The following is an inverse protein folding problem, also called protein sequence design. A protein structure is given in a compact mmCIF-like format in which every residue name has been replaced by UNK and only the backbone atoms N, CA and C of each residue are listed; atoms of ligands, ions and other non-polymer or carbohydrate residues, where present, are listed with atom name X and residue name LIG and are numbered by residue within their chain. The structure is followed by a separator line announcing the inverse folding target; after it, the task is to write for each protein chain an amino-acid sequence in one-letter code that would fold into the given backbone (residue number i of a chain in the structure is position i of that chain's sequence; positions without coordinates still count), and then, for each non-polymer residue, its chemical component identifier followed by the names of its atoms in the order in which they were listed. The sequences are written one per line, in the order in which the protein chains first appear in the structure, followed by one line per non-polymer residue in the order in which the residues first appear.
data_IF_691445690943
#
_entry.id   IF_691445690943
#
_cell.length_a   1.000
_cell.length_b   1.000
_cell.length_c   1.000
_cell.angle_alpha   90.00
_cell.angle_beta   90.00
_cell.angle_gamma   90.00
#
_symmetry.space_group_name_H-M   'P 1'
#
loop_
_entity.id
_entity.type
_entity.pdbx_description
1 polymer ?
#
# COMPACT_ATOMS: atom_id res chain seq x y z
N UNK A 1 12.88 18.54 -8.38
CA UNK A 1 13.03 16.79 -8.54
C UNK A 1 13.72 15.56 -7.13
N UNK A 2 12.58 14.98 -7.08
CA UNK A 2 12.55 13.97 -5.97
C UNK A 2 14.13 13.04 -6.65
N UNK A 3 14.92 12.85 -6.39
CA UNK A 3 15.93 11.61 -6.91
C UNK A 3 14.94 10.25 -6.74
N UNK A 4 14.06 9.74 -7.51
CA UNK A 4 13.31 8.35 -7.57
C UNK A 4 13.52 7.56 -8.58
N UNK A 5 13.39 6.50 -8.40
CA UNK A 5 13.84 5.64 -9.64
C UNK A 5 12.35 5.25 -10.02
N UNK A 6 11.61 4.80 -10.75
CA UNK A 6 10.13 4.36 -10.77
C UNK A 6 10.11 3.80 -11.70
N UNK A 7 9.90 2.45 -12.10
CA UNK A 7 9.26 1.71 -13.31
C UNK A 7 8.04 1.71 -13.48
N UNK A 8 7.35 1.98 -14.51
CA UNK A 8 5.85 1.92 -15.05
C UNK A 8 5.86 0.14 -15.37
N UNK A 9 4.58 -0.44 -15.03
CA UNK A 9 4.69 -2.03 -16.00
C UNK A 9 3.17 -1.88 -16.47
N UNK A 10 2.83 -2.35 -17.65
CA UNK A 10 1.67 -1.97 -18.18
C UNK A 10 1.32 -2.48 -19.66
N UNK A 11 0.45 -3.71 -19.91
CA UNK A 11 0.91 -4.53 -21.27
C UNK A 11 0.40 -2.86 -22.44
N UNK A 12 -0.73 -2.31 -21.74
CA UNK A 12 -1.35 -1.31 -22.77
C UNK A 12 0.18 -0.02 -23.01
N UNK A 13 0.18 0.19 -24.03
CA UNK A 13 1.14 2.04 -24.17
C UNK A 13 0.70 2.75 -24.14
N UNK A 14 -0.62 3.07 -24.62
CA UNK A 14 -1.25 3.90 -24.35
C UNK A 14 -0.87 4.56 -22.74
N UNK A 15 -1.48 3.67 -21.65
CA UNK A 15 -1.26 3.93 -20.25
C UNK A 15 0.30 4.24 -19.75
N UNK A 16 1.16 3.24 -20.36
CA UNK A 16 2.15 3.66 -20.44
C UNK A 16 2.80 4.99 -20.43
N UNK A 17 2.45 5.35 -21.89
CA UNK A 17 3.07 6.71 -22.35
C UNK A 17 2.34 7.85 -21.34
N UNK A 18 0.91 8.07 -21.42
CA UNK A 18 -0.09 8.39 -20.50
C UNK A 18 1.15 8.91 -18.57
N UNK A 19 1.15 7.66 -17.85
CA UNK A 19 1.75 7.96 -16.69
C UNK A 19 3.63 8.13 -16.77
N UNK A 20 4.33 8.05 -18.01
CA UNK A 20 5.57 8.28 -18.02
C UNK A 20 5.75 9.83 -18.27
N UNK A 21 4.63 10.30 -19.24
CA UNK A 21 4.57 12.01 -19.68
C UNK A 21 4.27 12.65 -17.89
N UNK A 22 3.48 11.97 -17.05
CA UNK A 22 2.87 12.66 -16.20
C UNK A 22 4.05 12.87 -14.94
N UNK A 23 4.41 11.55 -14.48
CA UNK A 23 5.75 11.46 -13.74
C UNK A 23 7.21 11.96 -13.83
N UNK A 24 7.56 11.40 -15.09
CA UNK A 24 8.74 13.09 -15.84
C UNK A 24 8.75 13.81 -15.34
N UNK A 25 7.48 14.85 -15.17
CA UNK A 25 7.62 16.09 -14.95
C UNK A 25 8.02 16.37 -13.47
N UNK A 26 7.94 15.30 -12.95
CA UNK A 26 7.95 15.34 -11.25
C UNK A 26 9.34 14.71 -10.52
N UNK A 27 9.64 13.47 -11.47
CA UNK A 27 10.69 12.56 -11.02
C UNK A 27 11.94 12.39 -12.17
N UNK A 28 12.59 12.35 -11.90
CA UNK A 28 13.77 12.96 -12.87
C UNK A 28 14.09 10.81 -13.79
N UNK A 29 13.96 9.80 -13.12
CA UNK A 29 14.06 8.65 -13.43
C UNK A 29 12.58 7.67 -13.56
N UNK A 30 12.34 7.89 -14.90
CA UNK A 30 11.05 7.31 -15.07
C UNK A 30 11.35 5.95 -15.95
N UNK A 31 11.07 4.90 -15.83
CA UNK A 31 11.26 3.73 -17.01
C UNK A 31 9.75 2.85 -17.10
N UNK A 32 10.05 2.62 -18.61
CA UNK A 32 8.50 1.55 -18.62
C UNK A 32 8.92 0.22 -19.18
N UNK A 33 7.68 -0.73 -18.96
CA UNK A 33 8.09 -1.83 -19.28
C UNK A 33 6.69 -2.52 -19.58
N UNK A 34 6.60 -3.11 -20.84
CA UNK A 34 5.19 -3.79 -21.19
C UNK A 34 4.66 -5.02 -20.81
N UNK A 35 5.59 -5.64 -20.13
CA UNK A 35 5.25 -7.05 -19.40
C UNK A 35 6.04 -7.36 -18.07
N UNK A 36 5.40 -7.93 -16.97
CA UNK A 36 5.68 -8.50 -15.74
C UNK A 36 7.23 -8.81 -15.70
N UNK A 37 7.81 -10.07 -16.66
CA UNK A 37 8.56 -10.77 -17.24
C UNK A 37 9.72 -9.78 -17.85
N UNK A 38 9.32 -8.51 -18.49
CA UNK A 38 10.96 -8.13 -18.55
C UNK A 38 10.80 -6.51 -17.72
N UNK A 39 9.60 -6.67 -16.96
CA UNK A 39 10.20 -5.75 -15.43
C UNK A 39 11.06 -6.64 -14.77
N UNK A 40 10.36 -7.57 -14.46
CA UNK A 40 11.28 -8.61 -13.20
C UNK A 40 13.18 -8.70 -14.00
N UNK A 41 13.52 -8.13 -15.27
CA UNK A 41 14.43 -8.15 -15.76
C UNK A 41 15.16 -7.01 -15.51
N UNK A 42 14.59 -6.05 -15.75
CA UNK A 42 14.84 -4.84 -15.71
C UNK A 42 15.35 -4.52 -13.97
N UNK A 43 14.60 -5.12 -13.01
CA UNK A 43 14.90 -5.12 -11.95
C UNK A 43 16.33 -5.53 -11.63
N UNK A 44 16.42 -6.59 -11.90
CA UNK A 44 18.08 -7.61 -12.14
C UNK A 44 19.29 -6.50 -12.52
N UNK A 45 18.78 -5.33 -13.39
CA UNK A 45 20.13 -4.83 -13.77
C UNK A 45 19.63 -3.55 -13.17
N UNK A 46 19.04 -2.82 -12.74
CA UNK A 46 18.69 -1.27 -12.67
C UNK A 46 18.15 -1.26 -11.35
N UNK A 47 18.28 -0.61 -10.18
CA UNK A 47 17.68 -0.16 -9.23
C UNK A 47 16.52 0.90 -9.43
N UNK A 48 15.57 -0.03 -8.71
CA UNK A 48 13.98 1.29 -8.64
C UNK A 48 13.60 0.97 -7.34
N UNK A 49 12.58 2.43 -6.67
CA UNK A 49 12.30 2.51 -5.60
C UNK A 49 11.01 2.71 -5.69
N UNK A 50 10.11 2.43 -6.53
CA UNK A 50 8.44 2.28 -6.82
C UNK A 50 8.04 1.53 -8.29
N UNK A 51 7.80 0.58 -7.93
CA UNK A 51 7.16 -0.15 -9.01
C UNK A 51 5.73 0.84 -9.15
N UNK A 52 5.34 0.61 -10.62
CA UNK A 52 3.59 0.96 -10.76
C UNK A 52 3.21 -0.18 -11.48
N UNK A 53 2.28 -0.67 -11.16
CA UNK A 53 2.27 -1.91 -12.30
C UNK A 53 0.28 -2.33 -12.26
N UNK A 54 -0.02 -2.28 -13.76
CA UNK A 54 -0.99 -3.22 -13.88
C UNK A 54 -1.18 -4.42 -13.56
N UNK A 55 -2.50 -5.16 -12.73
CA UNK A 55 -2.94 -5.62 -12.06
C UNK A 55 -2.84 -7.20 -13.73
N UNK A 56 -4.00 -6.89 -14.53
CA UNK A 56 -4.07 -7.78 -15.72
C UNK A 56 -3.03 -7.37 -16.40
N UNK A 57 -2.46 -7.81 -16.75
CA UNK A 57 -1.45 -8.23 -18.06
C UNK A 57 -1.21 -9.61 -18.86
N UNK A 58 -1.01 -9.90 -19.62
CA UNK A 58 -1.30 -11.09 -20.73
C UNK A 58 0.02 -12.04 -20.24
N UNK A 59 1.40 -11.53 -19.90
CA UNK A 59 2.16 -12.56 -19.40
C UNK A 59 2.24 -12.77 -18.07
N UNK A 60 2.34 -12.23 -16.96
CA UNK A 60 2.14 -11.88 -15.42
C UNK A 60 1.29 -11.29 -15.13
N UNK A 61 0.71 -11.53 -14.61
CA UNK A 61 -0.07 -11.00 -13.06
C UNK A 61 0.54 -9.62 -12.44
N UNK A 62 0.37 -8.95 -12.29
CA UNK A 62 0.62 -7.45 -11.22
C UNK A 62 0.74 -8.27 -10.10
N UNK A 63 -0.23 -9.08 -9.55
CA UNK A 63 -0.01 -9.89 -8.16
C UNK A 63 1.59 -10.83 -7.96
N UNK A 64 1.65 -11.70 -9.26
CA UNK A 64 2.50 -12.16 -9.64
C UNK A 64 4.01 -11.35 -9.16
N UNK A 65 4.29 -10.57 -10.09
CA UNK A 65 5.02 -9.33 -10.07
C UNK A 65 5.22 -9.09 -8.98
N UNK A 66 4.21 -8.58 -7.96
CA UNK A 66 4.14 -8.13 -6.67
C UNK A 66 4.93 -9.22 -5.74
N UNK A 67 4.39 -10.13 -6.03
CA UNK A 67 5.18 -11.51 -4.91
C UNK A 67 6.43 -11.65 -5.50
N UNK A 68 6.79 -12.30 -6.70
CA UNK A 68 8.26 -12.04 -6.65
C UNK A 68 9.14 -10.93 -6.71
N UNK A 69 8.76 -9.72 -6.60
CA UNK A 69 9.67 -8.62 -6.72
C UNK A 69 10.13 -8.60 -5.04
N UNK A 70 8.86 -8.63 -4.06
CA UNK A 70 8.93 -8.42 -2.86
C UNK A 70 10.00 -9.87 -2.30
N UNK A 71 9.61 -10.81 -2.45
CA UNK A 71 10.30 -12.13 -1.88
C UNK A 71 12.24 -11.52 -2.50
N UNK A 72 12.74 -10.81 -3.68
CA UNK A 72 13.90 -10.64 -4.07
C UNK A 72 14.42 -8.80 -3.25
N UNK A 73 13.03 -8.15 -3.10
CA UNK A 73 13.92 -6.77 -2.64
C UNK A 73 12.94 -6.45 -1.80
N UNK A 74 12.67 -7.01 -0.76
CA UNK A 74 11.67 -6.38 0.24
C UNK A 74 11.29 -5.04 0.66
N UNK A 75 12.56 -4.30 0.25
CA UNK A 75 12.15 -2.79 0.32
C UNK A 75 11.57 -2.27 -0.60
N UNK A 76 11.23 -2.58 -2.15
CA UNK A 76 11.09 -1.93 -3.20
C UNK A 76 8.92 -1.73 -2.72
N UNK A 77 8.96 -0.82 -3.00
CA UNK A 77 7.39 0.07 -3.35
C UNK A 77 7.09 -0.56 -4.32
N UNK A 78 5.58 -0.66 -4.51
CA UNK A 78 4.66 -0.94 -4.95
C UNK A 78 3.41 -1.00 -5.49
N UNK A 79 2.67 0.28 -6.40
CA UNK A 79 1.42 0.55 -6.26
C UNK A 79 1.25 -0.30 -7.66
N UNK A 80 -0.23 -0.96 -7.49
CA UNK A 80 -0.84 -1.47 -8.05
C UNK A 80 -2.04 -1.03 -8.82
N UNK A 81 -2.46 -0.81 -9.54
CA UNK A 81 -3.72 -0.17 -10.92
C UNK A 81 -4.59 -1.75 -11.62
N UNK A 82 -5.72 -0.84 -11.66
CA UNK A 82 -6.73 -2.08 -12.29
C UNK A 82 -7.96 -1.06 -12.58
N UNK A 83 -8.12 -1.59 -13.73
CA UNK A 83 -9.58 -1.35 -14.47
C UNK A 83 -10.47 -2.40 -13.59
N UNK A 84 -10.50 -3.41 -13.74
CA UNK A 84 -11.35 -4.46 -12.30
C UNK A 84 -11.12 -4.76 -10.96
N UNK A 85 -11.99 -3.45 -10.15
CA UNK A 85 -11.75 -3.91 -8.95
C UNK A 85 -12.37 -4.97 -8.18
N UNK A 86 -11.15 -5.57 -7.68
CA UNK A 86 -12.38 -6.86 -7.24
C UNK A 86 -11.87 -6.92 -6.01
N UNK A 87 -12.49 -7.44 -4.98
CA UNK A 87 -12.07 -7.41 -3.22
C UNK A 87 -11.13 -8.64 -2.76
N UNK A 88 -11.33 -9.70 -3.21
CA UNK A 88 -10.17 -10.63 -3.36
C UNK A 88 -8.74 -10.44 -4.00
N UNK A 89 -8.12 -9.89 -4.88
CA UNK A 89 -6.90 -9.33 -5.49
C UNK A 89 -6.58 -8.07 -4.67
N UNK A 90 -7.59 -6.75 -4.12
CA UNK A 90 -7.44 -5.89 -3.15
C UNK A 90 -6.52 -6.50 -1.99
N UNK A 91 -7.08 -7.41 -1.08
CA UNK A 91 -6.80 -8.32 -0.36
C UNK A 91 -5.63 -9.20 -0.35
N UNK A 92 -5.49 -9.94 -1.26
CA UNK A 92 -4.17 -9.95 -1.98
C UNK A 92 -3.02 -9.39 -2.28
N UNK A 93 -3.04 -8.29 -2.78
CA UNK A 93 -2.18 -7.35 -3.20
C UNK A 93 -1.57 -6.93 -1.51
N UNK A 94 -2.82 -6.38 -0.84
CA UNK A 94 -2.40 -6.19 0.57
C UNK A 94 -1.52 -7.42 1.41
N UNK A 95 -1.42 -8.48 1.51
CA UNK A 95 -1.24 -9.54 1.58
C UNK A 95 0.10 -9.51 1.85
N UNK A 96 0.87 -9.19 0.25
CA UNK A 96 1.45 -9.81 -0.29
C UNK A 96 2.52 -8.48 -0.17
N UNK A 97 2.25 -7.43 0.40
CA UNK A 97 3.12 -6.30 0.72
C UNK A 97 3.41 -4.70 0.11
N UNK A 98 2.05 -5.08 -1.22
CA UNK A 98 1.52 -3.72 -2.13
C UNK A 98 1.67 -2.42 -1.21
N UNK A 99 2.32 -1.26 -1.47
CA UNK A 99 2.49 -0.37 -0.94
C UNK A 99 1.04 0.58 -0.76
N UNK A 100 0.33 0.44 -2.34
CA UNK A 100 -1.27 0.66 -2.17
C UNK A 100 -1.86 0.47 -3.40
N UNK A 101 -3.32 1.09 -3.79
CA UNK A 101 -3.51 -0.12 -4.86
C UNK A 101 -4.79 0.97 -5.30
N UNK A 102 -4.85 1.31 -6.57
CA UNK A 102 -5.32 2.25 -7.17
C UNK A 102 -6.55 1.35 -8.56
N UNK A 103 -7.78 2.01 -8.70
CA UNK A 103 -8.71 1.94 -9.45
C UNK A 103 -8.75 2.79 -10.48
N UNK A 104 -8.69 2.35 -12.22
CA UNK A 104 -8.68 2.93 -13.47
C UNK A 104 -9.68 3.08 -13.38
N UNK A 105 -10.30 4.43 -14.31
CA UNK A 105 -9.62 5.46 -14.31
C UNK A 105 -9.65 6.27 -13.03
N UNK A 106 -8.18 6.56 -12.78
CA UNK A 106 -7.85 7.45 -11.84
C UNK A 106 -6.93 8.98 -12.13
N UNK A 107 -7.52 10.15 -11.61
CA UNK A 107 -6.90 11.34 -11.81
C UNK A 107 -5.03 11.00 -11.78
N UNK A 108 -4.61 12.42 -12.53
CA UNK A 108 -3.19 12.75 -12.29
C UNK A 108 -2.78 12.31 -10.85
N UNK A 109 -4.09 14.04 -10.09
CA UNK A 109 -3.79 14.05 -8.62
C UNK A 109 -3.70 13.08 -7.94
N UNK A 110 -4.36 11.97 -7.87
CA UNK A 110 -5.02 10.63 -7.35
C UNK A 110 -3.24 9.68 -7.16
N UNK A 111 -2.51 9.89 -8.62
CA UNK A 111 -1.66 8.67 -8.76
C UNK A 111 -0.39 9.67 -7.69
N UNK A 112 -0.40 10.90 -7.86
CA UNK A 112 0.85 11.60 -8.05
C UNK A 112 0.68 11.69 -5.75
N UNK A 113 -0.34 11.74 -5.31
CA UNK A 113 -0.85 11.93 -4.06
C UNK A 113 -0.28 10.01 -3.58
N UNK A 114 -0.75 9.18 -4.37
CA UNK A 114 -0.29 7.79 -3.47
C UNK A 114 1.17 7.45 -3.67
N UNK A 115 1.97 7.92 -4.79
CA UNK A 115 3.17 8.07 -4.76
C UNK A 115 4.23 8.98 -3.78
N UNK A 116 3.63 10.04 -3.72
CA UNK A 116 3.81 10.80 -2.16
C UNK A 116 3.82 9.57 -0.94
N UNK A 117 2.27 9.17 -0.54
CA UNK A 117 2.37 8.96 0.32
C UNK A 117 2.88 7.39 0.49
N UNK A 118 3.13 6.26 -0.38
CA UNK A 118 4.02 5.59 -0.47
C UNK A 118 5.21 5.70 -0.04
N UNK A 119 5.96 6.37 -0.34
CA UNK A 119 7.68 7.61 0.03
C UNK A 119 7.26 7.56 1.31
N UNK A 120 6.67 8.46 1.78
CA UNK A 120 6.84 9.01 3.14
C UNK A 120 6.20 7.81 4.37
N UNK A 121 5.16 6.59 4.13
CA UNK A 121 5.30 5.78 4.69
C UNK A 121 6.68 5.22 5.17
N UNK A 122 7.37 4.79 4.02
CA UNK A 122 8.77 4.24 3.90
C UNK A 122 9.32 4.61 4.44
N UNK A 123 9.89 5.65 4.52
CA UNK A 123 10.84 6.63 5.12
C UNK A 123 10.45 6.58 6.76
N UNK A 124 9.62 7.03 6.86
CA UNK A 124 9.36 6.93 8.40
C UNK A 124 9.16 5.53 9.14
N UNK A 125 9.07 4.38 8.35
CA UNK A 125 9.55 3.05 8.75
C UNK A 125 10.73 2.92 8.81
N UNK A 126 11.88 3.44 8.21
CA UNK A 126 13.31 3.15 7.75
C UNK A 126 13.80 3.94 9.27
N UNK A 127 13.10 5.17 9.12
CA UNK A 127 13.82 6.43 10.44
C UNK A 127 13.18 5.46 11.79
N UNK A 128 12.32 4.69 11.70
CA UNK A 128 12.21 3.95 12.94
C UNK A 128 13.07 3.06 13.63
N UNK A 129 13.45 1.97 12.52
CA UNK A 129 14.44 1.47 12.35
C UNK A 129 15.79 1.42 12.32
N UNK A 130 16.21 2.56 12.07
CA UNK A 130 17.52 3.48 12.94
C UNK A 130 17.43 3.53 14.17
N UNK A 131 16.70 4.11 14.65
CA UNK A 131 16.37 4.84 16.24
C UNK A 131 16.41 3.89 16.63
N UNK A 132 16.18 2.18 16.30
CA UNK A 132 16.34 0.95 17.28
C UNK A 132 17.48 0.05 17.40
N UNK A 133 18.76 0.79 16.53
CA UNK A 133 20.01 -0.23 16.74
C UNK A 133 20.72 0.13 17.83
N UNK A 134 19.93 -0.07 18.84
CA UNK A 134 21.33 -0.64 19.87
C UNK A 134 20.87 -1.86 20.20
N UNK A 135 22.18 -3.03 20.50
CA UNK A 135 22.10 -4.24 21.00
C UNK A 135 21.22 -4.38 22.25
N UNK A 136 20.00 -5.48 21.94
CA UNK A 136 19.23 -5.67 23.34
C UNK A 136 18.66 -6.69 23.03
N UNK A 137 19.56 -7.87 23.22
CA UNK A 137 18.78 -9.27 22.78
C UNK A 137 17.38 -9.26 23.26
N UNK A 138 17.04 -10.51 22.35
CA UNK A 138 15.26 -11.49 22.55
C UNK A 138 14.35 -10.63 23.43
N UNK A 139 13.14 -10.82 23.13
CA UNK A 139 12.27 -10.92 23.41
C UNK A 139 10.86 -9.59 22.55
N UNK A 140 10.44 -9.19 21.55
CA UNK A 140 9.83 -8.62 20.81
C UNK A 140 9.01 -8.85 20.04
N UNK A 141 9.15 -9.85 19.60
CA UNK A 141 8.54 -9.84 17.73
C UNK A 141 7.33 -10.09 17.69
N UNK A 142 6.39 -10.13 18.99
CA UNK A 142 5.40 -10.72 18.85
C UNK A 142 4.34 -9.61 19.47
N UNK A 143 4.95 -8.29 19.44
CA UNK A 143 4.21 -6.73 20.24
C UNK A 143 4.28 -6.07 18.89
N UNK A 144 4.98 -6.20 18.25
CA UNK A 144 4.83 -5.05 16.94
C UNK A 144 3.44 -5.58 15.80
N UNK A 145 3.27 -6.83 15.59
CA UNK A 145 2.01 -7.57 15.03
C UNK A 145 0.79 -6.47 15.54
N UNK A 146 0.51 -6.15 16.92
CA UNK A 146 -0.79 -5.70 17.23
C UNK A 146 -0.56 -4.44 17.65
N UNK A 147 0.19 -3.67 17.22
CA UNK A 147 0.35 -2.32 17.15
C UNK A 147 -0.08 -1.55 15.90
N UNK A 148 -1.06 -0.58 16.15
CA UNK A 148 -2.06 0.03 14.51
C UNK A 148 -1.38 1.24 13.84
N UNK A 149 -1.05 0.59 12.81
CA UNK A 149 -0.32 1.53 12.27
C UNK A 149 -1.48 3.11 12.04
N UNK A 150 -0.33 4.77 12.14
CA UNK A 150 -0.89 5.78 12.00
C UNK A 150 -2.33 6.06 11.22
N UNK A 151 -2.78 5.32 9.76
CA UNK A 151 -3.70 5.16 9.42
C UNK A 151 -4.75 4.31 9.93
N UNK A 152 -4.49 3.12 10.23
CA UNK A 152 -5.52 2.23 11.40
C UNK A 152 -5.64 3.13 12.13
N UNK A 153 -5.17 3.92 12.92
CA UNK A 153 -5.36 4.43 14.34
C UNK A 153 -6.62 5.57 14.32
N UNK A 154 -6.37 6.46 12.85
CA UNK A 154 -7.53 7.32 12.48
C UNK A 154 -8.87 7.17 12.15
N UNK A 155 -8.63 5.45 11.75
CA UNK A 155 -10.25 4.56 10.97
C UNK A 155 -10.53 4.52 12.22
N UNK A 156 -9.70 3.68 13.41
CA UNK A 156 -9.68 2.81 14.29
C UNK A 156 -10.66 4.19 15.12
N UNK A 157 -10.37 5.58 15.76
CA UNK A 157 -10.84 7.00 16.43
C UNK A 157 -12.04 7.07 15.77
N UNK A 158 -12.63 7.14 14.31
CA UNK A 158 -13.62 7.50 13.50
C UNK A 158 -14.71 6.32 13.88
N UNK A 159 -14.17 5.20 13.67
CA UNK A 159 -14.94 3.96 14.14
C UNK A 159 -15.51 3.68 15.13
N UNK A 160 -14.88 4.77 16.74
CA UNK A 160 -15.23 4.08 17.74
C UNK A 160 -15.81 5.73 18.43
N UNK A 161 -15.83 6.55 17.16
CA UNK A 161 -16.87 7.98 17.59
C UNK A 161 -18.27 7.54 16.85
N UNK A 162 -18.28 6.18 16.65
CA UNK A 162 -19.58 5.80 16.25
C UNK A 162 -20.11 6.19 14.28
N UNK A 163 -18.83 6.44 13.44
CA UNK A 163 -19.01 6.96 12.08
C UNK A 163 -19.33 5.65 11.59
N UNK A 164 -19.99 6.04 10.23
CA UNK A 164 -20.48 4.97 9.68
C UNK A 164 -19.09 4.65 8.16
N UNK A 165 -18.92 3.19 8.01
CA UNK A 165 -17.63 3.34 6.78
C UNK A 165 -17.58 4.38 5.55
N UNK A 166 -18.95 4.64 5.40
CA UNK A 166 -18.94 5.63 4.05
C UNK A 166 -18.64 7.42 4.39
N UNK A 167 -19.07 7.39 5.77
CA UNK A 167 -18.66 8.65 6.39
C UNK A 167 -17.02 8.75 6.97
N UNK A 168 -16.52 7.91 7.23
CA UNK A 168 -15.35 7.31 7.41
C UNK A 168 -14.25 7.86 6.18
N UNK A 169 -14.76 6.86 4.95
CA UNK A 169 -14.27 7.39 3.65
C UNK A 169 -14.43 8.50 3.59
N UNK A 170 -15.63 9.51 3.46
CA UNK A 170 -15.24 10.95 2.61
C UNK A 170 -14.95 11.51 3.74
N UNK A 171 -14.58 11.42 4.64
CA UNK A 171 -13.75 12.54 6.04
C UNK A 171 -12.22 12.37 5.69
N UNK A 172 -11.76 11.15 5.80
CA UNK A 172 -10.96 10.53 5.44
C UNK A 172 -10.19 10.32 3.59
N UNK A 173 -11.12 11.42 2.99
CA UNK A 173 -11.11 11.26 1.38
C UNK A 173 -10.32 9.89 0.49
N UNK A 174 -11.05 8.71 1.35
CA UNK A 174 -10.59 7.60 0.56
C UNK A 174 -12.00 6.49 0.12
N UNK A 175 -11.68 5.66 -0.26
CA UNK A 175 -12.91 4.72 -1.18
C UNK A 175 -13.34 3.90 -0.15
N UNK A 176 -14.75 3.38 0.39
CA UNK A 176 -15.25 2.82 1.46
C UNK A 176 -14.30 1.36 1.19
N UNK A 177 -13.89 0.62 0.38
CA UNK A 177 -13.38 -0.50 -0.18
C UNK A 177 -12.00 -0.43 1.04
N UNK A 178 -11.50 1.02 0.58
CA UNK A 178 -10.11 1.12 1.65
C UNK A 178 -9.99 0.97 3.10
N UNK A 179 -11.38 1.77 4.04
CA UNK A 179 -12.13 1.85 4.69
C UNK A 179 -12.22 0.05 5.45
N UNK A 180 -12.64 -0.36 4.80
CA UNK A 180 -13.19 -1.49 5.21
C UNK A 180 -12.31 -2.45 5.34
N UNK A 181 -11.31 -2.14 4.23
CA UNK A 181 -9.59 -2.78 4.58
C UNK A 181 -8.93 -2.85 5.63
N UNK A 182 -8.54 -1.05 6.27
CA UNK A 182 -7.91 -0.66 7.59
C UNK A 182 -8.61 -1.00 8.61
N UNK A 183 -10.20 -1.77 8.81
CA UNK A 183 -11.48 -2.06 9.63
C UNK A 183 -10.70 -3.55 9.83
N UNK A 184 -10.13 -4.40 8.73
CA UNK A 184 -10.24 -5.68 8.94
C UNK A 184 -8.65 -5.91 9.65
N UNK A 185 -7.89 -4.91 9.03
CA UNK A 185 -6.71 -5.17 9.58
C UNK A 185 -6.35 -4.92 11.09
N UNK A 186 -7.38 -3.77 11.54
CA UNK A 186 -7.59 -3.55 13.10
C UNK A 186 -8.44 -4.83 13.44
N UNK A 187 -9.14 -5.20 13.03
CA UNK A 187 -10.22 -6.23 14.25
C UNK A 187 -9.22 -7.66 14.17
N UNK A 188 -8.03 -8.07 13.07
CA UNK A 188 -6.99 -8.87 12.96
C UNK A 188 -5.91 -8.49 14.17
N UNK A 189 -5.49 -7.44 14.37
CA UNK A 189 -4.74 -6.74 15.21
C UNK A 189 -5.19 -6.75 16.63
N UNK A 190 -6.44 -6.56 17.02
CA UNK A 190 -7.29 -6.46 17.98
C UNK A 190 -7.33 -7.45 18.49
N UNK A 191 -7.95 -8.97 17.85
CA UNK A 191 -8.33 -9.88 17.66
C UNK A 191 -9.65 -9.92 18.20
N UNK A 192 -10.40 -9.58 16.86
CA UNK A 192 -11.95 -9.07 17.08
C UNK A 192 -12.48 -9.79 15.67
N UNK A 193 -14.09 -9.76 15.97
CA UNK A 193 -14.60 -10.58 14.55
C UNK A 193 -15.54 -9.48 14.11
N UNK A 194 -14.78 -8.59 14.45
CA UNK A 194 -15.85 -7.05 13.61
C UNK A 194 -16.11 -5.94 15.14
N UNK A 195 -16.31 -5.20 14.47
CA UNK A 195 -16.98 -3.90 15.00
C UNK A 195 -17.69 -3.87 16.27
N UNK A 196 -18.57 -4.80 16.31
CA UNK A 196 -18.94 -5.31 17.78
C UNK A 196 -18.38 -5.58 18.96
N UNK A 197 -17.03 -6.62 18.51
CA UNK A 197 -15.85 -6.93 19.47
C UNK A 197 -14.97 -5.86 19.94
N UNK A 198 -14.99 -4.81 19.08
CA UNK A 198 -13.91 -3.68 19.56
C UNK A 198 -15.05 -3.00 20.51
N UNK A 199 -16.22 -2.60 20.32
CA UNK A 199 -16.96 -2.19 21.10
C UNK A 199 -17.07 -2.39 22.64
N UNK A 200 -17.23 -3.98 22.45
CA UNK A 200 -17.42 -4.74 23.73
C UNK A 200 -15.97 -4.29 24.76
N UNK A 201 -14.94 -4.37 23.75
CA UNK A 201 -13.46 -4.29 24.62
C UNK A 201 -13.42 -2.70 25.03
N UNK A 202 -13.68 -1.89 24.40
CA UNK A 202 -13.44 -0.35 25.05
C UNK A 202 -14.83 -0.50 25.92
N UNK A 203 -15.91 -1.11 26.21
CA UNK A 203 -17.20 -1.31 27.11
C UNK A 203 -16.50 -1.75 28.58
N UNK A 204 -15.82 -2.49 28.36
CA UNK A 204 -15.08 -3.43 29.36
C UNK A 204 -14.27 -2.91 30.41
N UNK A 205 -13.23 -1.83 29.65
CA UNK A 205 -12.51 -0.78 30.00
C UNK A 205 -12.57 0.95 30.62
N UNK A 206 -14.03 0.83 30.32
CA UNK A 206 -14.53 2.17 31.08
C UNK A 206 -15.19 2.06 32.50
N UNK A 207 -15.21 0.39 32.71
CA UNK A 207 -16.07 0.36 34.15
C UNK A 207 -14.93 -0.05 35.33
N UNK A 208 -13.96 0.61 35.12
CA UNK A 208 -13.22 1.06 36.62
C UNK A 208 -13.01 2.44 36.49
#
# INVERSE_FOLDING_TARGET
MQKISILIVDDEESIRVSLESILKRNYHNVKVSSSGLIALEMLQKDHYDLIISDIMMDDMTGIELLKKSKERYPEILILLMTGYANLDTAIEAVRLGASDYLIKPCSKKTILSSIIRCIENNTETKKQKELTQHPKKDVNTLNEEKCLTKRELQVYEHMISGMTDKSIAKELAVTVPTIKFHLRNIYRKKDVSGRRGILKIISSRTRY
#
